data_IF_183695254252
#
_entry.id   IF_183695254252
#
_cell.length_a   1.000
_cell.length_b   1.000
_cell.length_c   1.000
_cell.angle_alpha   90.00
_cell.angle_beta   90.00
_cell.angle_gamma   90.00
#
_symmetry.space_group_name_H-M   'P 1'
#
loop_
_entity.id
_entity.type
_entity.pdbx_description
1 polymer ?
#
# COMPACT_ATOMS: atom_id res chain seq x y z
N UNK A 1 -4.80 23.92 10.55
CA UNK A 1 -4.02 22.67 11.22
C UNK A 1 -3.59 21.73 10.16
N UNK A 2 -2.83 21.68 8.90
CA UNK A 2 -2.50 20.44 8.13
C UNK A 2 -2.55 19.69 8.91
N UNK A 3 -3.15 18.20 8.89
CA UNK A 3 -2.87 17.25 9.66
C UNK A 3 -1.58 16.86 9.46
N UNK A 4 -0.84 15.60 9.67
CA UNK A 4 0.24 14.50 9.17
C UNK A 4 0.05 14.56 8.14
N UNK A 5 1.24 14.63 7.29
CA UNK A 5 0.88 14.20 5.79
C UNK A 5 0.40 12.74 5.26
N UNK A 6 -0.44 12.58 5.34
CA UNK A 6 -1.49 11.14 4.90
C UNK A 6 -1.64 11.04 3.43
N UNK A 7 -0.69 9.88 3.71
CA UNK A 7 -0.61 9.06 1.93
C UNK A 7 -2.01 8.93 1.42
N UNK A 8 -1.81 9.44 0.44
CA UNK A 8 -3.25 9.72 -0.38
C UNK A 8 -2.51 8.48 -1.68
N UNK A 9 -3.63 7.65 -2.16
CA UNK A 9 -3.34 6.75 -2.61
C UNK A 9 -4.70 6.86 -3.94
N UNK A 10 -4.84 7.05 -5.34
CA UNK A 10 -5.77 6.94 -6.43
C UNK A 10 -6.68 6.05 -6.26
N UNK A 11 -5.92 4.51 -5.79
CA UNK A 11 -6.71 3.09 -5.51
C UNK A 11 -5.96 2.44 -4.28
N UNK A 12 -6.57 1.45 -3.70
CA UNK A 12 -6.23 0.53 -2.89
C UNK A 12 -6.97 -0.88 -3.18
N UNK A 13 -5.85 -1.47 -2.77
CA UNK A 13 -5.87 -2.80 -3.43
C UNK A 13 -6.37 -3.64 -1.95
N UNK A 14 -7.66 -4.66 -1.91
CA UNK A 14 -7.55 -5.27 -0.60
C UNK A 14 -7.94 -7.01 -1.16
N UNK A 15 -6.68 -7.46 -0.58
CA UNK A 15 -6.81 -9.01 -1.18
C UNK A 15 -7.43 -10.25 -0.73
N UNK A 16 -7.83 -11.44 -0.71
CA UNK A 16 -8.14 -12.54 0.17
C UNK A 16 -6.65 -13.00 0.46
N UNK A 17 -7.27 -14.30 1.10
CA UNK A 17 -5.87 -15.35 1.70
C UNK A 17 -5.04 -15.65 0.39
N UNK A 18 -5.85 -15.68 -0.65
CA UNK A 18 -4.97 -16.28 -1.85
C UNK A 18 -3.87 -15.22 -2.18
N UNK A 19 -3.58 -14.23 -2.02
CA UNK A 19 -2.66 -12.50 -2.05
C UNK A 19 -1.44 -12.85 -1.50
N UNK A 20 -1.90 -13.71 0.10
CA UNK A 20 -0.67 -14.07 0.45
C UNK A 20 0.25 -15.05 0.03
N UNK A 21 0.11 -15.65 -1.29
CA UNK A 21 1.35 -16.69 -1.96
C UNK A 21 2.20 -15.37 -2.93
N UNK A 22 2.45 -14.16 -2.90
CA UNK A 22 3.11 -13.54 -3.45
C UNK A 22 3.12 -12.05 -2.85
N UNK A 23 4.40 -11.59 -3.37
CA UNK A 23 4.88 -10.17 -2.21
C UNK A 23 3.83 -9.32 -3.44
N UNK A 24 3.21 -9.00 -3.61
CA UNK A 24 2.09 -7.98 -4.57
C UNK A 24 3.16 -6.50 -4.01
N UNK A 25 3.26 -5.70 -5.24
CA UNK A 25 3.24 -6.01 -6.53
C UNK A 25 4.27 -6.40 -7.14
N UNK A 26 5.94 -6.30 -5.94
CA UNK A 26 6.97 -6.35 -6.61
C UNK A 26 7.18 -7.75 -7.44
N UNK A 27 6.38 -8.76 -7.19
CA UNK A 27 6.48 -10.25 -7.78
C UNK A 27 5.59 -10.57 -9.25
N UNK A 28 4.87 -8.55 -9.21
CA UNK A 28 3.90 -9.01 -10.82
C UNK A 28 5.41 -8.68 -11.80
N UNK A 29 6.35 -8.19 -11.84
CA UNK A 29 7.76 -7.92 -12.34
C UNK A 29 7.15 -6.81 -13.51
N UNK A 30 5.85 -5.97 -13.14
CA UNK A 30 5.96 -4.63 -13.83
C UNK A 30 7.01 -3.82 -13.71
N UNK A 31 7.33 -2.99 -14.84
CA UNK A 31 8.47 -1.93 -15.05
C UNK A 31 7.77 -0.49 -14.28
N UNK A 32 8.63 -0.20 -13.33
CA UNK A 32 8.55 0.95 -12.85
C UNK A 32 7.29 1.31 -11.89
N UNK A 33 7.46 -0.08 -11.13
CA UNK A 33 6.82 0.04 -9.25
C UNK A 33 7.47 0.41 -8.83
N UNK A 34 7.32 1.27 -7.75
CA UNK A 34 8.22 1.79 -6.80
C UNK A 34 7.59 1.68 -5.20
N UNK A 35 8.18 0.81 -4.08
CA UNK A 35 7.92 0.90 -3.20
C UNK A 35 8.22 2.19 -2.40
N UNK A 36 6.81 2.93 -2.00
CA UNK A 36 7.21 4.07 -1.03
C UNK A 36 7.15 3.91 0.63
N UNK A 37 6.73 2.39 0.89
CA UNK A 37 6.77 2.47 2.34
C UNK A 37 5.91 0.84 2.15
N UNK A 38 6.69 -0.10 3.09
CA UNK A 38 6.55 -1.38 4.05
C UNK A 38 6.10 -1.20 5.07
N UNK A 39 5.24 -2.40 5.54
CA UNK A 39 4.88 -1.90 7.09
C UNK A 39 4.17 -0.61 7.90
N UNK A 40 3.53 -0.16 6.65
CA UNK A 40 2.69 1.13 7.44
C UNK A 40 1.54 0.72 8.19
N UNK A 41 1.38 1.34 9.30
CA UNK A 41 0.45 1.30 9.88
C UNK A 41 -0.08 2.51 10.36
N UNK A 42 -1.46 2.85 10.09
CA UNK A 42 -2.46 3.88 10.88
C UNK A 42 -3.54 3.86 11.57
N UNK A 43 -3.20 5.09 12.43
CA UNK A 43 -3.93 4.97 13.39
C UNK A 43 -5.45 5.44 13.17
N UNK A 44 -6.45 4.64 13.39
CA UNK A 44 -7.74 5.09 13.07
C UNK A 44 -8.62 4.64 14.54
N UNK A 45 -9.66 5.65 14.66
CA UNK A 45 -10.65 5.80 15.64
C UNK A 45 -11.20 4.55 15.66
N UNK A 46 -10.83 3.67 15.55
CA UNK A 46 -10.65 2.19 15.43
C UNK A 46 -10.04 1.31 15.86
N UNK A 47 -9.04 1.54 16.04
CA UNK A 47 -7.80 1.53 16.18
C UNK A 47 -6.83 1.28 15.37
N UNK A 48 -5.49 0.56 15.56
CA UNK A 48 -4.18 0.28 14.09
C UNK A 48 -4.75 -0.40 13.45
N UNK A 49 -4.45 -0.16 11.73
CA UNK A 49 -4.42 -0.79 10.54
C UNK A 49 -3.66 -2.09 10.84
N UNK A 50 -4.25 -3.10 10.00
CA UNK A 50 -3.08 -4.18 9.52
C UNK A 50 -2.00 -3.25 8.60
N UNK A 51 -0.59 -3.85 8.32
CA UNK A 51 0.52 -3.62 7.87
C UNK A 51 0.11 -3.46 6.68
N UNK A 52 0.13 -2.05 5.69
CA UNK A 52 -0.53 -1.59 4.45
C UNK A 52 1.41 -1.89 3.76
N UNK A 53 0.90 -1.78 2.77
CA UNK A 53 2.18 -1.61 1.48
C UNK A 53 2.00 -0.14 0.54
N UNK A 54 2.12 1.18 0.52
CA UNK A 54 2.13 2.08 -0.07
C UNK A 54 3.26 2.20 -1.02
N UNK A 55 2.64 2.17 -2.51
CA UNK A 55 3.66 2.18 -3.86
C UNK A 55 3.01 2.78 -4.87
N UNK A 56 3.78 3.17 -6.02
CA UNK A 56 3.03 3.56 -7.17
C UNK A 56 3.91 2.72 -8.10
N UNK A 57 2.89 2.67 -9.26
CA UNK A 57 2.83 1.94 -10.35
C UNK A 57 2.69 2.90 -11.23
N UNK A 58 3.92 3.07 -12.76
CA UNK A 58 3.74 4.07 -14.21
C UNK A 58 2.71 4.53 -14.55
N UNK A 59 2.03 5.82 -14.95
CA UNK A 59 0.83 5.58 -15.51
C UNK A 59 1.42 5.75 -16.85
N UNK A 60 0.35 4.70 -17.71
CA UNK A 60 0.86 4.96 -19.06
C UNK A 60 0.28 5.37 -19.69
#
# INVERSE_FOLDING_TARGET
>A
MNGPDMPSADIAFIGGSGTFSINFPEDLSLKGIEIIEKDLVLETPYGRSPKLKYFRIPAE
#
